data_IF_777849492263
#
_entry.id   IF_777849492263
#
_cell.length_a   1.000
_cell.length_b   1.000
_cell.length_c   1.000
_cell.angle_alpha   90.00
_cell.angle_beta   90.00
_cell.angle_gamma   90.00
#
_symmetry.space_group_name_H-M   'P 1'
#
loop_
_entity.id
_entity.type
_entity.pdbx_description
1 polymer ?
#
# COMPACT_ATOMS: atom_id res chain seq x y z
N UNK A 1 -22.96 -33.69 -16.64
CA UNK A 1 -22.21 -33.29 -15.40
C UNK A 1 -23.10 -32.59 -14.25
N UNK A 2 -22.99 -32.89 -13.06
CA UNK A 2 -23.62 -32.49 -12.48
C UNK A 2 -22.56 -31.56 -12.01
N UNK A 3 -23.44 -29.97 -12.09
CA UNK A 3 -22.43 -28.98 -11.48
C UNK A 3 -22.31 -29.18 -9.99
N UNK A 4 -21.12 -29.73 -9.45
CA UNK A 4 -21.15 -29.60 -7.94
C UNK A 4 -20.54 -28.00 -8.16
N UNK A 5 -22.01 -27.33 -7.60
CA UNK A 5 -22.05 -26.65 -6.99
C UNK A 5 -20.77 -25.67 -5.35
N UNK A 6 -19.78 -25.39 -5.91
CA UNK A 6 -18.91 -24.91 -4.80
C UNK A 6 -19.45 -23.63 -3.86
N UNK A 7 -19.77 -24.44 -2.55
CA UNK A 7 -20.23 -24.21 -1.54
C UNK A 7 -19.46 -23.10 -0.81
N UNK A 8 -19.40 -21.82 -0.53
CA UNK A 8 -18.70 -20.39 0.02
C UNK A 8 -19.36 -20.05 0.85
N UNK A 9 -19.02 -19.97 1.74
CA UNK A 9 -19.10 -19.02 3.11
C UNK A 9 -18.49 -17.91 3.40
N UNK A 10 -18.93 -16.62 3.57
CA UNK A 10 -17.97 -15.64 3.98
C UNK A 10 -18.37 -15.18 5.30
N UNK A 11 -17.53 -14.78 6.17
CA UNK A 11 -17.68 -14.04 7.60
C UNK A 11 -16.53 -12.67 7.68
N UNK A 12 -17.31 -11.59 7.79
CA UNK A 12 -16.90 -10.09 8.01
C UNK A 12 -16.78 -9.72 9.34
N UNK A 13 -15.98 -9.91 10.29
CA UNK A 13 -15.53 -8.74 11.19
C UNK A 13 -15.08 -7.89 11.60
N UNK A 14 -15.63 -6.81 11.71
CA UNK A 14 -14.77 -5.41 12.27
C UNK A 14 -14.43 -5.38 13.65
N UNK A 15 -12.88 -5.27 13.63
CA UNK A 15 -12.42 -4.76 15.11
C UNK A 15 -12.18 -3.25 15.31
N UNK A 16 -12.66 -2.37 16.39
CA UNK A 16 -11.93 -0.81 16.65
C UNK A 16 -10.53 -1.12 16.44
N UNK A 17 -10.05 -0.10 15.60
CA UNK A 17 -8.71 0.67 15.28
C UNK A 17 -7.88 0.52 16.84
N UNK A 18 -9.04 1.17 17.57
CA UNK A 18 -7.97 1.47 19.11
C UNK A 18 -8.06 0.01 19.60
N UNK A 19 -8.31 -1.00 19.45
CA UNK A 19 -7.76 -2.10 19.86
C UNK A 19 -6.24 -2.82 19.73
N UNK A 20 -5.84 -1.93 18.74
CA UNK A 20 -4.48 -2.32 18.40
C UNK A 20 -3.62 -0.86 18.67
N UNK A 21 -3.76 -0.68 20.14
CA UNK A 21 -2.98 0.73 20.80
C UNK A 21 -2.48 1.72 19.44
N UNK A 22 -0.90 2.02 19.78
CA UNK A 22 -0.29 3.14 18.96
C UNK A 22 -0.38 2.54 17.40
N UNK A 23 -0.84 1.42 16.94
CA UNK A 23 -0.88 0.96 15.17
C UNK A 23 -2.68 1.32 15.15
N UNK A 24 -3.10 1.34 16.05
CA UNK A 24 -4.25 1.74 15.13
C UNK A 24 -4.29 3.00 15.33
N UNK A 25 -3.62 4.09 15.96
CA UNK A 25 -3.40 5.65 15.46
C UNK A 25 -2.62 5.96 13.87
N UNK A 26 -2.15 4.88 13.26
CA UNK A 26 -1.75 4.72 11.72
C UNK A 26 -2.66 4.20 10.69
N UNK A 27 -4.10 3.78 11.25
CA UNK A 27 -4.78 3.04 10.36
C UNK A 27 -5.87 4.38 10.11
N UNK A 28 -5.96 4.46 8.67
CA UNK A 28 -6.93 4.99 8.70
C UNK A 28 -8.52 4.65 8.54
N UNK A 29 -8.96 3.08 8.88
CA UNK A 29 -10.05 2.37 8.95
C UNK A 29 -9.59 1.09 10.29
N UNK A 30 -11.12 1.05 10.67
CA UNK A 30 -11.39 -0.25 11.82
C UNK A 30 -10.80 -1.49 10.66
N UNK A 31 -9.57 -2.36 11.52
CA UNK A 31 -9.33 -3.19 10.81
C UNK A 31 -10.39 -4.40 10.25
N UNK A 32 -10.69 -4.89 9.19
CA UNK A 32 -11.74 -6.17 9.12
C UNK A 32 -10.99 -7.91 8.75
N UNK A 33 -11.59 -8.39 9.58
CA UNK A 33 -11.26 -10.15 9.55
C UNK A 33 -12.52 -10.40 8.51
N UNK A 34 -11.69 -10.93 7.22
CA UNK A 34 -12.43 -11.46 6.18
C UNK A 34 -11.89 -13.04 6.22
N UNK A 35 -12.71 -13.76 6.97
CA UNK A 35 -12.96 -15.42 6.89
C UNK A 35 -13.82 -15.98 5.88
N UNK A 36 -13.28 -16.75 4.25
CA UNK A 36 -13.91 -17.26 3.44
C UNK A 36 -13.81 -18.79 4.16
N UNK A 37 -14.63 -19.34 3.55
CA UNK A 37 -14.70 -21.33 4.01
C UNK A 37 -15.41 -21.78 2.73
N UNK A 38 -14.83 -22.82 2.29
CA UNK A 38 -15.33 -23.35 1.01
C UNK A 38 -14.49 -24.95 0.68
N UNK A 39 -15.48 -25.54 -0.16
CA UNK A 39 -15.33 -26.88 -1.12
C UNK A 39 -14.09 -26.70 -1.64
N UNK A 40 -13.93 -26.07 -2.20
CA UNK A 40 -12.73 -25.74 -3.82
C UNK A 40 -11.48 -25.31 -3.47
N UNK A 41 -10.46 -25.80 -3.75
CA UNK A 41 -9.18 -24.86 -3.58
C UNK A 41 -8.42 -23.98 -4.64
N UNK A 42 -9.85 -23.52 -5.35
CA UNK A 42 -9.57 -22.20 -5.89
C UNK A 42 -8.80 -21.08 -5.36
N UNK A 43 -8.52 -19.54 -6.04
CA UNK A 43 -8.35 -18.50 -4.64
C UNK A 43 -9.57 -17.86 -4.84
N UNK A 44 -10.00 -17.28 -4.48
CA UNK A 44 -11.40 -16.27 -3.82
C UNK A 44 -10.67 -14.83 -4.38
N UNK A 45 -11.10 -14.46 -5.20
CA UNK A 45 -10.99 -12.28 -5.04
C UNK A 45 -12.44 -11.70 -4.50
N UNK A 46 -11.68 -10.96 -2.86
CA UNK A 46 -12.31 -10.65 -2.41
C UNK A 46 -12.80 -9.03 -2.71
N UNK A 47 -13.67 -8.49 -3.27
CA UNK A 47 -13.55 -6.65 -3.35
C UNK A 47 -14.45 -6.41 -1.93
N UNK A 48 -13.49 -5.18 -1.27
CA UNK A 48 -14.66 -4.84 -0.28
C UNK A 48 -14.43 -3.33 0.03
N UNK A 49 -15.13 -2.90 0.59
CA UNK A 49 -14.79 -1.14 0.81
C UNK A 49 -14.38 -0.50 2.17
N UNK A 50 -13.27 -0.52 2.67
CA UNK A 50 -12.94 -0.05 4.17
C UNK A 50 -12.93 1.68 4.19
N UNK A 51 -14.33 1.68 5.24
CA UNK A 51 -14.63 3.21 5.27
C UNK A 51 -13.53 3.93 6.43
N UNK A 52 -13.03 4.87 6.14
CA UNK A 52 -12.47 5.95 7.14
C UNK A 52 -12.83 5.71 8.16
N UNK A 53 -11.97 5.99 9.36
CA UNK A 53 -12.22 6.22 10.90
C UNK A 53 -13.00 8.15 10.36
N UNK A 54 -11.63 8.90 9.61
CA UNK A 54 -12.04 10.22 9.68
C UNK A 54 -11.51 10.66 7.94
N UNK A 55 -11.81 11.80 7.48
CA UNK A 55 -11.44 11.97 6.12
C UNK A 55 -10.07 12.39 6.02
N UNK A 56 -9.19 11.48 4.88
CA UNK A 56 -7.80 11.08 4.71
C UNK A 56 -7.48 12.60 3.38
N UNK A 57 -6.48 13.25 3.58
CA UNK A 57 -6.53 14.01 2.04
C UNK A 57 -5.21 12.83 1.72
N UNK A 58 -5.50 12.38 0.97
CA UNK A 58 -4.42 11.69 -0.09
C UNK A 58 -3.98 12.96 -1.07
N UNK A 59 -2.82 12.53 -1.64
CA UNK A 59 -2.04 13.10 -2.56
C UNK A 59 -2.98 13.17 -3.95
N UNK A 60 -3.75 14.25 -4.41
CA UNK A 60 -4.64 14.02 -5.85
C UNK A 60 -3.44 14.23 -7.32
N UNK A 61 -3.46 13.87 -8.43
CA UNK A 61 -2.90 13.69 -9.72
C UNK A 61 -2.22 15.05 -9.65
N UNK A 62 -3.18 16.09 -9.44
CA UNK A 62 -2.43 17.52 -9.63
C UNK A 62 -1.15 17.92 -8.94
N UNK A 63 -1.45 17.83 -7.57
CA UNK A 63 -0.55 17.87 -6.50
C UNK A 63 0.44 16.74 -6.70
N UNK A 64 0.74 15.72 -7.39
CA UNK A 64 1.72 15.14 -7.43
C UNK A 64 2.48 15.58 -8.66
N UNK A 65 1.48 15.42 -9.68
CA UNK A 65 2.12 16.25 -11.11
C UNK A 65 3.17 17.52 -10.83
N UNK A 66 2.97 18.51 -9.27
CA UNK A 66 3.34 19.88 -9.09
C UNK A 66 4.86 19.55 -8.15
N UNK A 67 4.56 18.46 -7.07
CA UNK A 67 5.50 18.10 -6.44
C UNK A 67 7.16 17.26 -7.02
N UNK A 68 7.67 18.62 -7.65
CA UNK A 68 9.12 17.82 -8.69
C UNK A 68 10.49 18.91 -7.80
N UNK A 69 10.84 18.68 -8.15
CA UNK A 69 12.23 19.28 -7.98
C UNK A 69 13.17 18.67 -9.54
N UNK A 70 13.46 20.02 -9.50
CA UNK A 70 14.29 20.43 -10.90
C UNK A 70 15.65 20.78 -10.02
N UNK A 71 16.95 20.70 -10.95
CA UNK A 71 17.94 21.31 -11.36
C UNK A 71 18.87 21.45 -12.58
N UNK A 72 18.95 22.50 -13.01
CA UNK A 72 19.72 23.29 -14.23
C UNK A 72 20.93 22.47 -14.42
N UNK A 73 21.79 21.47 -15.01
CA UNK A 73 23.44 20.99 -14.45
C UNK A 73 23.77 22.20 -15.89
N UNK A 74 25.05 23.02 -15.57
CA UNK A 74 25.47 24.21 -16.67
C UNK A 74 26.94 23.15 -17.95
N UNK A 75 26.46 22.23 -17.38
CA UNK A 75 28.07 21.42 -18.17
C UNK A 75 29.20 21.88 -18.06
N UNK A 76 29.19 22.88 -16.94
CA UNK A 76 30.96 23.50 -16.59
C UNK A 76 31.57 22.19 -15.67
N UNK A 77 32.27 21.47 -16.28
CA UNK A 77 33.21 20.96 -15.70
C UNK A 77 33.92 20.23 -14.49
N UNK A 78 33.83 21.94 -13.93
CA UNK A 78 35.21 21.76 -12.50
C UNK A 78 34.41 22.76 -11.14
N UNK A 79 32.63 22.95 -11.23
CA UNK A 79 32.15 23.08 -9.95
C UNK A 79 30.82 22.07 -9.73
N UNK A 80 31.32 21.62 -8.37
CA UNK A 80 30.27 20.57 -7.95
C UNK A 80 29.16 21.25 -7.72
N UNK A 81 28.12 21.30 -8.21
CA UNK A 81 26.52 21.70 -8.27
C UNK A 81 25.89 20.46 -7.75
N UNK A 82 25.72 20.71 -6.06
CA UNK A 82 24.74 20.00 -5.34
C UNK A 82 23.49 20.67 -5.15
N UNK A 83 22.60 20.26 -5.23
CA UNK A 83 21.26 20.98 -4.92
C UNK A 83 20.30 20.08 -4.10
N UNK A 84 19.83 20.74 -2.87
CA UNK A 84 18.74 20.13 -1.86
C UNK A 84 17.47 20.01 -1.68
N UNK A 85 16.58 19.10 -1.91
CA UNK A 85 15.32 19.37 -1.75
C UNK A 85 14.30 18.76 -0.66
N UNK A 86 13.94 19.12 0.11
CA UNK A 86 12.94 18.10 1.21
C UNK A 86 11.80 18.26 0.66
N UNK A 87 10.87 16.87 0.43
CA UNK A 87 9.48 17.08 -0.14
C UNK A 87 8.57 17.24 1.20
N UNK A 88 7.64 18.47 0.72
CA UNK A 88 6.85 18.45 1.73
C UNK A 88 5.68 17.68 1.97
N UNK A 89 5.61 17.20 3.37
CA UNK A 89 4.81 16.22 3.29
C UNK A 89 5.38 14.91 4.30
N UNK A 90 6.13 13.85 2.93
CA UNK A 90 7.07 13.27 2.90
C UNK A 90 8.05 13.33 4.36
N UNK A 91 8.96 14.27 3.70
CA UNK A 91 10.04 15.11 4.49
C UNK A 91 11.27 14.81 3.83
N UNK A 92 11.29 13.45 2.61
CA UNK A 92 12.15 13.17 2.00
C UNK A 92 13.05 14.18 1.49
N UNK A 93 14.76 13.82 1.02
CA UNK A 93 15.57 14.69 1.25
C UNK A 93 15.95 14.20 -0.36
N UNK A 94 15.51 14.62 -1.40
CA UNK A 94 16.15 14.22 -3.21
C UNK A 94 17.80 15.64 -2.56
N UNK A 95 18.30 15.13 -3.05
CA UNK A 95 19.73 15.55 -3.84
C UNK A 95 20.38 15.40 -5.02
N UNK A 96 20.19 16.19 -5.58
CA UNK A 96 20.79 16.50 -7.79
C UNK A 96 22.46 16.81 -7.37
N UNK A 97 23.36 15.78 -8.10
CA UNK A 97 24.65 15.95 -8.19
C UNK A 97 24.62 16.34 -9.32
N UNK A 98 25.12 17.55 -10.19
CA UNK A 98 25.32 17.45 -11.60
C UNK A 98 26.81 17.72 -11.78
N UNK A 99 27.47 16.92 -11.09
CA UNK A 99 29.09 17.06 -11.23
C UNK A 99 29.68 15.59 -12.06
N UNK A 100 30.19 16.36 -12.91
CA UNK A 100 30.32 15.55 -14.36
C UNK A 100 29.34 15.48 -15.51
N UNK A 101 27.84 16.18 -15.28
CA UNK A 101 27.19 15.68 -16.26
C UNK A 101 27.27 16.88 -17.50
N UNK A 102 26.77 16.83 -18.32
CA UNK A 102 26.98 17.88 -19.42
C UNK A 102 25.79 18.71 -19.17
N UNK A 103 25.55 19.68 -19.97
CA UNK A 103 24.45 20.65 -19.97
C UNK A 103 23.20 20.18 -19.97
N UNK A 104 22.66 20.51 -18.77
CA UNK A 104 20.94 19.32 -19.12
C UNK A 104 20.13 19.66 -17.52
N UNK A 105 18.95 19.51 -17.61
CA UNK A 105 18.14 19.11 -16.04
C UNK A 105 18.02 17.76 -15.68
N UNK A 106 18.84 17.88 -14.68
CA UNK A 106 17.97 16.77 -13.47
C UNK A 106 16.42 17.19 -12.79
N UNK A 107 15.78 15.94 -12.91
CA UNK A 107 14.08 15.94 -12.77
C UNK A 107 14.09 14.84 -11.66
N UNK A 108 13.57 14.90 -10.45
CA UNK A 108 13.24 13.66 -9.24
C UNK A 108 11.64 14.52 -9.05
N UNK A 109 10.88 13.77 -8.51
CA UNK A 109 9.50 14.00 -7.38
C UNK A 109 9.82 13.50 -6.80
N UNK A 110 8.58 14.49 -5.59
CA UNK A 110 8.59 13.37 -4.23
C UNK A 110 7.52 12.29 -4.07
N UNK A 111 7.95 11.93 -3.02
CA UNK A 111 6.71 10.16 -2.44
C UNK A 111 5.21 10.79 -2.51
N UNK A 112 4.26 10.55 -2.79
CA UNK A 112 2.92 11.11 -3.05
C UNK A 112 1.98 10.18 -1.87
N UNK A 113 1.29 10.57 -1.62
CA UNK A 113 0.68 10.03 -0.08
C UNK A 113 -0.23 9.18 -0.62
N UNK A 114 -0.34 7.72 -0.62
CA UNK A 114 -1.51 6.79 -1.15
C UNK A 114 -2.04 6.28 0.17
N UNK A 115 -3.20 5.56 -0.48
CA UNK A 115 -3.78 4.82 0.84
C UNK A 115 -3.00 3.35 0.31
N UNK A 116 -2.78 1.98 0.94
CA UNK A 116 -2.91 1.13 0.88
C UNK A 116 -3.48 -0.38 1.73
N UNK A 117 -3.85 -1.47 0.81
CA UNK A 117 -4.79 -1.72 1.70
C UNK A 117 -3.51 -3.36 2.72
N UNK A 118 -3.39 -2.94 3.20
CA UNK A 118 -2.19 -3.30 4.22
C UNK A 118 -3.27 -4.74 5.09
N UNK A 119 -2.53 -5.69 5.08
CA UNK A 119 -2.39 -6.97 5.61
C UNK A 119 -2.25 -7.23 7.06
N UNK A 120 -2.70 -6.93 8.28
CA UNK A 120 -2.54 -7.27 9.70
C UNK A 120 -2.20 -8.64 10.02
N UNK A 121 -0.97 -8.70 10.45
CA UNK A 121 -0.26 -10.32 10.84
C UNK A 121 -0.58 -10.10 12.25
N UNK A 122 -1.22 -10.80 13.18
CA UNK A 122 -1.85 -10.24 14.56
C UNK A 122 -0.90 -12.04 15.13
N UNK A 123 0.72 -11.90 15.81
CA UNK A 123 1.13 -12.88 16.38
C UNK A 123 0.31 -12.56 18.23
N UNK A 124 0.70 -14.11 19.06
CA UNK A 124 0.56 -13.61 20.25
C UNK A 124 1.84 -13.23 21.00
N UNK A 125 2.63 -12.31 20.12
CA UNK A 125 3.88 -11.72 20.94
C UNK A 125 4.09 -10.41 19.90
N UNK A 126 3.33 -10.32 18.69
CA UNK A 126 3.91 -8.69 17.57
C UNK A 126 2.40 -8.68 16.89
N UNK A 127 2.24 -7.52 16.50
CA UNK A 127 1.23 -7.08 15.54
C UNK A 127 2.33 -6.31 14.11
N UNK A 128 2.32 -7.24 13.17
CA UNK A 128 2.91 -6.59 12.22
C UNK A 128 1.38 -5.77 10.87
N UNK A 129 2.25 -4.81 10.16
CA UNK A 129 1.39 -4.13 9.04
C UNK A 129 1.93 -3.94 7.65
N UNK A 130 1.56 -5.48 7.17
CA UNK A 130 2.24 -5.74 5.69
C UNK A 130 1.54 -4.42 4.38
N UNK A 131 2.24 -3.79 4.47
CA UNK A 131 1.35 -2.47 3.69
C UNK A 131 2.05 -2.34 2.13
N UNK A 132 3.14 -3.72 1.92
CA UNK A 132 3.11 -3.70 0.33
C UNK A 132 2.68 -5.47 -0.23
N UNK A 133 1.79 -5.85 -0.14
CA UNK A 133 1.29 -6.72 0.15
C UNK A 133 0.61 -6.85 -1.71
N UNK A 134 1.49 -7.94 -2.43
CA UNK A 134 0.74 -8.85 -3.48
C UNK A 134 -0.54 -9.44 -3.32
N UNK A 135 -0.74 -9.71 -2.12
CA UNK A 135 -1.96 -10.60 -1.88
C UNK A 135 -3.30 -9.37 -1.54
N UNK A 136 -3.45 -8.56 -1.48
CA UNK A 136 -4.36 -7.38 -1.22
C UNK A 136 -3.86 -5.86 -2.20
N UNK A 137 -4.23 -5.49 -2.99
CA UNK A 137 -3.93 -4.26 -3.96
C UNK A 137 -5.43 -3.39 -4.04
N UNK A 138 -5.22 -2.23 -3.47
CA UNK A 138 -5.89 -1.12 -3.85
C UNK A 138 -6.31 -0.87 -5.14
N UNK A 139 -8.12 -1.22 -5.49
CA UNK A 139 -8.73 -1.04 -6.53
C UNK A 139 -9.32 -0.03 -7.03
N UNK A 140 -9.55 1.29 -5.61
CA UNK A 140 -10.00 2.67 -5.65
C UNK A 140 -9.97 3.18 -4.45
N UNK A 141 -10.35 4.50 -4.85
CA UNK A 141 -10.01 5.60 -3.41
C UNK A 141 -10.69 6.68 -3.11
N UNK A 142 -10.99 7.29 -2.26
CA UNK A 142 -11.22 8.63 -1.99
C UNK A 142 -11.06 9.28 -0.43
N UNK A 143 -11.50 10.25 -0.33
CA UNK A 143 -11.18 10.58 1.17
C UNK A 143 -11.59 10.09 2.47
N UNK A 144 -12.96 9.16 2.32
CA UNK A 144 -13.65 8.47 3.00
C UNK A 144 -13.88 7.10 3.07
N UNK A 145 -12.80 6.77 1.99
CA UNK A 145 -12.96 5.41 2.00
C UNK A 145 -11.84 4.78 0.36
N UNK A 146 -11.36 3.32 1.22
CA UNK A 146 -10.58 2.55 0.05
C UNK A 146 -11.13 1.19 -0.02
N UNK A 147 -10.77 1.29 -1.39
CA UNK A 147 -11.65 -0.27 -2.29
C UNK A 147 -10.67 -1.12 -2.40
N UNK A 148 -10.35 -2.76 -1.58
CA UNK A 148 -9.60 -3.42 -1.35
C UNK A 148 -10.02 -4.60 -2.44
N UNK A 149 -8.92 -5.11 -3.42
CA UNK A 149 -8.76 -6.38 -3.97
C UNK A 149 -8.12 -7.51 -3.49
N UNK A 150 -8.89 -8.45 -2.57
CA UNK A 150 -7.94 -8.94 -1.87
C UNK A 150 -7.55 -11.16 -2.93
N UNK A 151 -6.56 -11.80 -3.05
CA UNK A 151 -6.97 -12.76 -3.39
C UNK A 151 -6.27 -13.74 -2.30
N UNK A 152 -7.31 -14.30 -1.84
CA UNK A 152 -7.73 -14.86 -0.87
C UNK A 152 -7.05 -16.52 -1.28
N UNK A 153 -6.51 -17.52 -1.47
CA UNK A 153 -5.65 -18.94 -1.86
C UNK A 153 -6.02 -19.56 -0.39
N UNK A 154 -6.88 -20.80 -0.88
CA UNK A 154 -6.83 -21.91 0.66
C UNK A 154 -5.46 -22.54 0.68
N UNK A 155 -5.48 -22.70 2.58
CA UNK A 155 -4.56 -23.50 2.63
C UNK A 155 -2.59 -22.55 2.64
N UNK A 156 -3.09 -21.22 2.33
CA UNK A 156 -1.15 -20.67 2.16
C UNK A 156 -1.60 -19.41 3.52
N UNK A 157 -2.53 -19.40 3.99
CA UNK A 157 -3.02 -18.30 5.37
C UNK A 157 -3.18 -19.29 6.54
N UNK A 158 -1.43 -19.38 7.23
CA UNK A 158 -1.32 -19.55 8.48
C UNK A 158 -2.01 -18.76 9.17
N UNK A 159 -3.30 -18.64 9.88
CA UNK A 159 -3.99 -17.88 10.76
C UNK A 159 -4.73 -18.96 12.01
N UNK A 160 -4.55 -19.39 12.78
CA UNK A 160 -5.26 -20.62 13.83
C UNK A 160 -6.16 -21.00 13.24
N UNK A 161 -5.51 -22.38 13.26
CA UNK A 161 -5.69 -23.87 13.41
C UNK A 161 -6.68 -24.11 14.90
N UNK A 162 -8.34 -24.39 14.78
CA UNK A 162 -8.84 -24.87 15.55
C UNK A 162 -9.78 -26.36 15.05
N UNK A 163 -9.28 -27.29 15.97
CA UNK A 163 -9.31 -28.68 15.36
C UNK A 163 -10.77 -28.28 15.08
N UNK A 164 -11.84 -29.32 14.16
CA UNK A 164 -12.23 -30.80 14.19
C UNK A 164 -12.76 -30.58 12.56
N UNK A 165 -13.23 -31.96 12.42
CA UNK A 165 -12.98 -32.89 10.80
C UNK A 165 -14.47 -32.41 10.06
N UNK A 166 -13.77 -31.47 9.32
CA UNK A 166 -14.35 -31.52 7.78
C UNK A 166 -13.31 -31.03 6.87
N UNK A 167 -13.14 -31.26 5.55
CA UNK A 167 -12.17 -30.62 4.73
C UNK A 167 -12.84 -29.53 3.98
N UNK A 168 -13.07 -28.34 4.84
CA UNK A 168 -13.12 -27.34 4.25
C UNK A 168 -12.17 -26.41 4.10
N UNK A 169 -12.13 -26.02 3.35
CA UNK A 169 -10.46 -24.95 2.94
C UNK A 169 -11.25 -23.80 3.73
N UNK A 170 -10.32 -23.40 4.42
CA UNK A 170 -10.87 -21.88 5.43
C UNK A 170 -9.36 -20.99 4.99
N UNK A 171 -9.51 -19.64 4.42
CA UNK A 171 -8.96 -18.54 4.70
C UNK A 171 -9.25 -17.76 5.31
N UNK A 172 -8.13 -17.30 6.21
CA UNK A 172 -8.76 -16.15 6.85
C UNK A 172 -7.45 -14.85 6.80
N UNK A 173 -7.85 -13.60 7.17
CA UNK A 173 -7.49 -12.23 6.37
C UNK A 173 -7.52 -11.17 7.25
N UNK A 174 -6.91 -10.77 7.96
CA UNK A 174 -7.21 -9.27 8.30
C UNK A 174 -6.19 -8.57 7.74
N UNK A 175 -7.98 -7.51 7.37
CA UNK A 175 -7.44 -6.42 6.40
C UNK A 175 -7.85 -4.86 6.56
N UNK A 176 -6.66 -4.01 6.22
CA UNK A 176 -6.90 -2.65 6.56
C UNK A 176 -6.43 -1.68 5.53
N UNK A 177 -7.03 -0.25 5.99
CA UNK A 177 -6.56 0.84 4.77
C UNK A 177 -5.48 1.59 6.09
N UNK A 178 -4.44 1.82 5.51
CA UNK A 178 -3.37 2.97 6.15
C UNK A 178 -2.39 3.45 4.72
N UNK A 179 -1.60 4.58 5.47
CA UNK A 179 -1.38 5.98 4.35
C UNK A 179 0.23 5.86 4.13
N UNK A 180 0.52 5.70 3.34
CA UNK A 180 2.15 5.26 2.88
C UNK A 180 2.62 6.35 1.88
N UNK A 181 3.88 6.45 1.81
CA UNK A 181 4.48 7.64 0.71
C UNK A 181 4.61 6.59 -0.07
N UNK A 182 4.65 6.53 -1.19
CA UNK A 182 5.04 6.08 -2.69
C UNK A 182 6.17 6.78 -3.64
N UNK A 183 7.17 6.68 -3.65
CA UNK A 183 7.92 7.46 -4.55
C UNK A 183 8.32 7.12 -5.66
N UNK A 184 8.91 7.49 -6.62
CA UNK A 184 8.84 7.07 -8.01
C UNK A 184 10.46 6.32 -7.76
N UNK A 185 10.63 5.23 -8.50
CA UNK A 185 11.88 4.08 -8.30
C UNK A 185 12.69 4.58 -9.22
N UNK A 186 12.19 5.82 -10.11
CA UNK A 186 13.14 6.82 -11.04
C UNK A 186 13.53 7.60 -10.06
N UNK A 187 14.82 7.95 -8.98
CA UNK A 187 15.18 8.52 -8.37
C UNK A 187 15.52 10.40 -9.23
N UNK A 188 16.06 10.11 -9.81
CA UNK A 188 16.47 11.02 -11.06
C UNK A 188 15.97 11.10 -12.43
N UNK A 189 15.55 11.82 -13.35
CA UNK A 189 15.77 11.91 -14.30
C UNK A 189 16.71 12.74 -15.50
N UNK A 190 17.63 12.65 -16.01
CA UNK A 190 18.11 13.62 -16.67
C UNK A 190 18.41 13.97 -18.32
N UNK A 191 17.63 15.00 -18.22
CA UNK A 191 17.53 15.38 -19.57
C UNK A 191 18.29 16.10 -20.33
N UNK A 192 19.45 15.97 -21.37
CA UNK A 192 20.52 16.21 -21.88
C UNK A 192 19.78 17.73 -22.87
N UNK A 193 21.05 19.12 -22.78
CA UNK A 193 20.49 20.04 -23.74
C UNK A 193 21.83 19.50 -24.52
N UNK A 194 20.87 19.36 -25.89
CA UNK A 194 22.12 19.62 -26.97
C UNK A 194 22.80 20.61 -27.22
#
# INVERSE_FOLDING_TARGET
SPDTDDEVTVSLISTPAASYGDLGKSLNTNPLQLSVTRTSASSTHAIFVLTHNAPVEFTTPQEADSLYFRTNCSGLNDQPLVSSYTCPGSGELIEHNCTGFSAGTLTSYCPVLVPSCAVLNVTATSVDLQSNSSVCVVAAYDAYSTTCNCTITPGTVTLRRRLESQVSQTGVLDVVSASIYLGNEFVDTFDSSE
#
